data_IF_577463488114
#
_entry.id   IF_577463488114
#
_cell.length_a   1.000
_cell.length_b   1.000
_cell.length_c   1.000
_cell.angle_alpha   90.00
_cell.angle_beta   90.00
_cell.angle_gamma   90.00
#
_symmetry.space_group_name_H-M   'P 1'
#
loop_
_entity.id
_entity.type
_entity.pdbx_description
1 polymer ?
#
# COMPACT_ATOMS: atom_id res chain seq x y z
N UNK A 1 -21.46 29.73 -6.59
CA UNK A 1 -20.37 30.51 -6.22
C UNK A 1 -18.95 29.65 -5.38
N UNK A 2 -17.77 30.54 -5.64
CA UNK A 2 -16.52 30.15 -5.17
C UNK A 2 -16.42 31.14 -4.53
N UNK A 3 -15.89 31.04 -3.13
CA UNK A 3 -14.35 31.76 -2.92
C UNK A 3 -14.10 31.84 -1.56
N UNK A 4 -13.50 31.27 -0.92
CA UNK A 4 -12.49 31.55 0.24
C UNK A 4 -12.21 33.03 1.58
N UNK A 5 -12.35 32.02 2.60
CA UNK A 5 -10.80 32.63 3.09
C UNK A 5 -11.30 31.68 4.61
N UNK A 6 -10.28 31.17 5.40
CA UNK A 6 -8.84 31.95 5.77
C UNK A 6 -7.85 30.93 6.15
N UNK A 7 -6.49 31.45 6.08
CA UNK A 7 -5.28 30.75 6.34
C UNK A 7 -5.00 30.78 7.49
N UNK A 8 -4.60 29.51 8.24
CA UNK A 8 -4.00 29.54 9.64
C UNK A 8 -2.67 29.17 9.39
N UNK A 9 -1.84 30.26 9.45
CA UNK A 9 -0.15 30.71 9.54
C UNK A 9 0.09 29.62 10.52
N UNK A 10 0.72 28.40 10.87
CA UNK A 10 1.48 28.12 11.73
C UNK A 10 2.97 28.41 11.38
N UNK A 11 3.75 29.17 12.41
CA UNK A 11 4.95 29.21 11.91
C UNK A 11 5.77 28.56 12.91
N UNK A 12 6.50 27.56 12.83
CA UNK A 12 7.64 26.96 13.72
C UNK A 12 8.90 26.23 12.60
N UNK A 13 9.55 27.27 12.17
CA UNK A 13 11.04 27.40 13.11
C UNK A 13 12.66 26.84 12.79
N UNK A 14 12.73 27.47 11.66
CA UNK A 14 14.16 27.06 10.88
C UNK A 14 14.88 26.47 11.82
N UNK A 15 15.60 25.38 12.13
CA UNK A 15 17.03 25.04 12.50
C UNK A 15 17.77 24.24 11.80
N UNK A 16 18.68 24.90 10.88
CA UNK A 16 19.41 24.52 9.90
C UNK A 16 20.52 23.41 10.54
N UNK A 17 20.58 22.03 10.75
CA UNK A 17 21.53 21.31 11.04
C UNK A 17 21.87 20.50 9.38
N UNK A 18 23.30 21.64 9.33
CA UNK A 18 24.16 21.24 8.07
C UNK A 18 24.80 19.73 8.26
N UNK A 19 24.58 18.41 8.14
CA UNK A 19 24.61 17.27 7.82
C UNK A 19 25.38 16.73 6.76
N UNK A 20 26.80 17.75 6.03
CA UNK A 20 27.23 16.91 4.89
C UNK A 20 27.76 15.78 5.14
N UNK A 21 26.84 14.81 4.80
CA UNK A 21 27.47 13.28 4.67
C UNK A 21 27.77 12.89 3.38
N UNK A 22 29.00 13.04 3.10
CA UNK A 22 29.78 13.01 2.01
C UNK A 22 29.58 10.91 1.87
N UNK A 23 28.59 11.22 0.82
CA UNK A 23 28.81 9.45 0.38
C UNK A 23 29.88 9.38 -0.71
N UNK A 24 30.94 8.49 0.26
CA UNK A 24 31.73 8.16 -1.08
C UNK A 24 30.57 6.93 -1.95
N UNK A 25 30.79 7.07 -3.05
CA UNK A 25 30.47 5.88 -4.37
C UNK A 25 31.58 4.98 -4.41
N UNK A 26 31.72 3.96 -3.35
CA UNK A 26 33.30 2.83 -3.46
C UNK A 26 32.18 1.58 -3.07
N UNK A 27 32.27 1.04 -4.15
CA UNK A 27 31.97 -0.59 -4.36
C UNK A 27 30.24 -1.47 -3.82
N UNK A 28 29.99 -1.74 -4.45
CA UNK A 28 29.18 -2.86 -5.05
C UNK A 28 27.63 -2.55 -4.74
N UNK A 29 27.24 -1.19 -5.46
CA UNK A 29 25.60 -1.51 -5.73
C UNK A 29 24.98 -2.09 -6.00
N UNK A 30 24.53 -3.12 -5.07
CA UNK A 30 23.14 -3.73 -5.40
C UNK A 30 21.88 -2.68 -5.50
N UNK A 31 21.24 -2.94 -7.05
CA UNK A 31 20.56 -1.98 -6.89
C UNK A 31 19.40 -1.76 -5.45
N UNK A 32 19.77 -0.21 -4.99
CA UNK A 32 18.73 -0.51 -3.45
C UNK A 32 17.10 -0.50 -4.06
N UNK A 33 16.98 -0.23 -5.08
CA UNK A 33 15.23 -0.22 -5.90
C UNK A 33 15.30 -1.41 -5.70
N UNK A 34 15.73 -2.78 -6.45
CA UNK A 34 15.94 -3.80 -6.49
C UNK A 34 15.36 -4.48 -5.39
N UNK A 35 16.17 -4.21 -4.12
CA UNK A 35 16.44 -4.95 -2.65
C UNK A 35 15.21 -4.42 -2.31
N UNK A 36 14.77 -2.79 -2.61
CA UNK A 36 12.86 -2.34 -1.73
C UNK A 36 11.88 -2.86 -2.66
N UNK A 37 12.09 -3.20 -4.31
CA UNK A 37 10.73 -4.02 -4.45
C UNK A 37 11.33 -5.35 -4.36
N UNK A 38 11.88 -6.05 -3.78
CA UNK A 38 11.43 -7.59 -3.43
C UNK A 38 11.04 -7.98 -2.00
N UNK A 39 11.30 -6.72 -1.42
CA UNK A 39 10.38 -6.37 0.22
C UNK A 39 9.02 -6.19 -0.27
N UNK A 40 8.89 -5.14 -0.83
CA UNK A 40 7.86 -4.72 -1.42
C UNK A 40 6.56 -5.45 -1.74
N UNK A 41 7.15 -6.47 -3.07
CA UNK A 41 6.32 -7.53 -3.36
C UNK A 41 5.99 -8.55 -2.13
N UNK A 42 6.59 -8.79 -1.00
CA UNK A 42 5.97 -9.99 -0.04
C UNK A 42 5.13 -8.88 0.69
N UNK A 43 5.08 -7.77 0.98
CA UNK A 43 4.52 -6.72 1.60
C UNK A 43 3.08 -6.43 1.29
N UNK A 44 2.94 -6.21 0.21
CA UNK A 44 1.75 -6.59 -0.97
C UNK A 44 0.82 -7.19 -0.50
N UNK A 45 1.73 -8.77 -0.89
CA UNK A 45 0.69 -9.85 -0.45
C UNK A 45 0.15 -9.63 0.63
N UNK A 46 0.94 -10.10 2.03
CA UNK A 46 0.39 -9.90 3.37
C UNK A 46 -0.58 -8.68 3.54
N UNK A 47 -0.58 -8.07 2.89
CA UNK A 47 -1.41 -6.55 3.39
C UNK A 47 -2.71 -6.67 2.32
N UNK A 48 -2.63 -7.55 1.62
CA UNK A 48 -3.68 -7.87 0.40
C UNK A 48 -4.22 -8.49 1.29
N UNK A 49 -4.02 -9.87 1.49
CA UNK A 49 -4.62 -11.14 2.44
C UNK A 49 -5.31 -10.22 4.13
N UNK A 50 -4.62 -9.19 4.41
CA UNK A 50 -5.24 -8.90 5.91
C UNK A 50 -6.63 -7.85 5.43
N UNK A 51 -6.27 -7.92 3.73
CA UNK A 51 -7.62 -6.50 3.12
C UNK A 51 -8.69 -7.94 3.75
N UNK A 52 -8.24 -9.30 2.45
CA UNK A 52 -9.77 -10.63 2.44
C UNK A 52 -9.94 -10.87 3.30
N UNK A 53 -9.68 -10.65 4.97
CA UNK A 53 -9.86 -11.20 5.75
C UNK A 53 -10.77 -10.17 6.19
N UNK A 54 -10.78 -8.68 6.46
CA UNK A 54 -11.90 -7.95 6.42
C UNK A 54 -13.13 -7.94 5.72
N UNK A 55 -12.67 -8.04 4.29
CA UNK A 55 -13.73 -8.30 3.30
C UNK A 55 -14.98 -9.97 4.13
N UNK A 56 -14.26 -10.56 3.73
CA UNK A 56 -14.88 -11.31 3.53
C UNK A 56 -16.06 -11.42 5.43
N UNK A 57 -15.49 -10.44 6.35
CA UNK A 57 -16.26 -10.25 7.40
C UNK A 57 -17.52 -9.64 7.39
N UNK A 58 -17.12 -8.38 6.09
CA UNK A 58 -18.52 -7.90 5.07
C UNK A 58 -18.92 -8.33 4.47
N UNK A 59 -18.34 -9.67 3.56
CA UNK A 59 -19.39 -10.82 2.43
C UNK A 59 -20.63 -11.36 3.70
N UNK A 60 -20.42 -11.36 5.07
CA UNK A 60 -21.06 -12.53 5.86
C UNK A 60 -22.19 -11.29 6.32
N UNK A 61 -22.10 -10.09 6.89
CA UNK A 61 -22.21 -8.79 7.50
C UNK A 61 -23.45 -8.17 6.09
N UNK A 62 -23.37 -8.03 5.29
CA UNK A 62 -23.80 -7.97 4.31
C UNK A 62 -24.86 -9.03 3.72
N UNK A 63 -24.65 -9.94 3.80
CA UNK A 63 -25.51 -11.24 3.51
C UNK A 63 -26.49 -11.42 4.79
N UNK A 64 -25.96 -11.18 6.02
CA UNK A 64 -26.83 -10.83 7.26
C UNK A 64 -28.03 -9.29 7.06
N UNK A 65 -27.40 -8.47 6.29
CA UNK A 65 -28.37 -7.36 6.11
C UNK A 65 -29.37 -7.55 4.71
N UNK A 66 -29.05 -8.24 4.00
CA UNK A 66 -30.35 -8.66 3.19
C UNK A 66 -29.72 -7.99 1.44
N UNK A 67 -28.39 -7.93 1.51
CA UNK A 67 -27.25 -7.29 0.43
C UNK A 67 -26.53 -7.93 -0.31
N UNK A 68 -27.59 -9.01 -0.95
CA UNK A 68 -27.01 -9.86 -1.40
C UNK A 68 -26.12 -9.71 -2.95
N UNK A 69 -26.20 -8.99 -3.68
CA UNK A 69 -25.57 -8.08 -4.69
C UNK A 69 -24.53 -7.68 -4.06
N UNK A 70 -24.17 -6.69 -3.27
CA UNK A 70 -23.39 -6.83 -2.19
C UNK A 70 -22.28 -7.65 -1.89
N UNK A 71 -22.41 -7.85 -1.19
CA UNK A 71 -22.10 -9.58 -0.89
C UNK A 71 -20.80 -10.11 -2.14
N UNK A 72 -22.03 -10.34 -3.17
CA UNK A 72 -20.89 -11.29 -4.18
C UNK A 72 -19.98 -10.19 -5.42
N UNK A 73 -20.13 -8.52 -4.99
CA UNK A 73 -19.37 -7.22 -5.54
C UNK A 73 -18.30 -7.68 -4.71
N UNK A 74 -18.22 -7.94 -3.21
CA UNK A 74 -17.29 -8.06 -2.29
C UNK A 74 -16.44 -8.87 -2.26
N UNK A 75 -16.92 -10.02 -2.46
CA UNK A 75 -16.30 -11.59 -3.30
C UNK A 75 -16.03 -11.14 -3.96
N UNK A 76 -16.25 -10.51 -5.33
CA UNK A 76 -15.01 -10.44 -6.35
C UNK A 76 -14.19 -9.52 -6.36
N UNK A 77 -14.11 -8.95 -5.63
CA UNK A 77 -13.06 -8.07 -4.77
C UNK A 77 -11.93 -8.55 -4.50
N UNK A 78 -12.17 -9.64 -3.55
CA UNK A 78 -11.33 -10.39 -2.54
C UNK A 78 -10.99 -12.15 -3.68
N UNK A 79 -11.32 -11.63 -4.93
CA UNK A 79 -10.65 -13.02 -5.78
C UNK A 79 -10.05 -12.20 -6.56
N UNK A 80 -10.11 -10.59 -6.66
CA UNK A 80 -9.14 -9.85 -7.65
C UNK A 80 -7.92 -9.88 -7.05
N UNK A 81 -8.06 -9.89 -5.52
CA UNK A 81 -6.73 -9.71 -4.40
C UNK A 81 -6.10 -10.87 -4.57
N UNK A 82 -6.98 -12.25 -4.73
CA UNK A 82 -6.30 -13.47 -4.76
C UNK A 82 -5.33 -13.50 -6.11
N UNK A 83 -5.61 -12.72 -7.49
CA UNK A 83 -5.38 -13.09 -8.73
C UNK A 83 -4.05 -11.90 -8.52
N UNK A 84 -4.04 -10.61 -7.87
CA UNK A 84 -3.27 -9.72 -7.36
C UNK A 84 -1.90 -10.10 -6.37
N UNK A 85 -2.06 -11.31 -5.78
CA UNK A 85 -1.29 -12.04 -4.94
C UNK A 85 -0.30 -13.17 -5.85
N UNK A 86 -1.13 -13.54 -6.43
CA UNK A 86 -0.46 -14.47 -7.51
C UNK A 86 0.33 -13.83 -8.32
N UNK A 87 0.09 -12.61 -9.11
CA UNK A 87 0.94 -12.32 -10.04
C UNK A 87 2.33 -11.51 -9.09
N UNK A 88 1.87 -10.83 -8.00
CA UNK A 88 2.86 -10.28 -7.03
C UNK A 88 3.87 -11.54 -6.63
N UNK A 89 3.44 -12.82 -6.35
CA UNK A 89 4.55 -13.82 -5.95
C UNK A 89 5.30 -14.38 -7.11
N UNK A 90 4.71 -14.49 -8.54
CA UNK A 90 5.15 -14.87 -9.76
C UNK A 90 6.41 -13.55 -10.29
N UNK A 91 6.06 -12.25 -9.87
CA UNK A 91 6.83 -11.22 -9.50
C UNK A 91 8.25 -11.32 -9.03
N UNK A 92 8.20 -11.78 -7.59
CA UNK A 92 8.80 -11.94 -6.72
C UNK A 92 10.18 -13.22 -7.48
N UNK A 93 9.21 -13.95 -8.15
CA UNK A 93 9.97 -15.40 -8.53
C UNK A 93 11.16 -14.82 -9.70
N UNK A 94 10.87 -13.31 -10.43
CA UNK A 94 11.61 -13.02 -11.78
C UNK A 94 12.95 -11.88 -11.21
N UNK A 95 12.67 -11.63 -9.45
CA UNK A 95 13.95 -11.10 -8.70
C UNK A 95 14.86 -11.65 -8.52
#
# INVERSE_FOLDING_TARGET
MILNKDSIRYHHGTHEHEHGHYHSHGASQENKDEKTLNILLVHWVNHNESHEEGFREWVDKAREMGKEETAVNIEKAIECLRQANENLLEAKRHM
#
